data_IF_291851413655
#
_entry.id   IF_291851413655
#
_cell.length_a   1.000
_cell.length_b   1.000
_cell.length_c   1.000
_cell.angle_alpha   90.00
_cell.angle_beta   90.00
_cell.angle_gamma   90.00
#
_symmetry.space_group_name_H-M   'P 1'
#
loop_
_entity.id
_entity.type
_entity.pdbx_description
1 polymer ?
#
# COMPACT_ATOMS: atom_id res chain seq x y z
N UNK A 1 21.31 -12.75 -10.42
CA UNK A 1 20.09 -11.92 -9.89
C UNK A 1 20.75 -10.19 -9.28
N UNK A 2 20.28 -9.27 -9.63
CA UNK A 2 21.24 -8.28 -8.56
C UNK A 2 21.04 -8.28 -6.63
N UNK A 3 22.09 -8.14 -6.23
CA UNK A 3 21.77 -8.32 -4.57
C UNK A 3 21.46 -6.16 -4.58
N UNK A 4 20.77 -6.19 -3.44
CA UNK A 4 20.35 -4.45 -3.09
C UNK A 4 21.13 -4.22 -2.14
N UNK A 5 21.64 -3.36 -1.83
CA UNK A 5 22.58 -2.49 -0.59
C UNK A 5 21.43 -2.41 0.10
N UNK A 6 21.25 -2.59 1.72
CA UNK A 6 20.48 -2.24 2.53
C UNK A 6 20.93 -1.70 4.07
N UNK A 7 20.27 -0.81 4.38
CA UNK A 7 20.46 -0.48 6.15
C UNK A 7 19.17 -0.30 6.47
N UNK A 8 19.54 -0.71 7.93
CA UNK A 8 18.39 -0.49 9.27
C UNK A 8 18.81 0.37 9.84
N UNK A 9 17.90 1.26 9.98
CA UNK A 9 17.84 2.44 11.04
C UNK A 9 16.58 2.34 12.23
N UNK A 10 17.13 2.26 13.75
CA UNK A 10 16.24 2.15 14.45
C UNK A 10 16.77 2.33 15.93
N UNK A 11 15.90 3.10 16.86
CA UNK A 11 16.86 3.16 17.98
C UNK A 11 16.64 2.22 18.97
N UNK A 12 15.53 0.99 18.74
CA UNK A 12 15.87 0.21 19.64
C UNK A 12 16.77 -1.34 18.74
N UNK A 13 17.56 -1.71 19.90
CA UNK A 13 18.32 -2.79 18.86
C UNK A 13 17.64 -4.27 18.65
N UNK A 14 16.72 -4.74 19.45
CA UNK A 14 15.64 -5.45 19.61
C UNK A 14 15.26 -5.59 18.01
N UNK A 15 14.58 -4.48 17.59
CA UNK A 15 13.70 -4.44 16.47
C UNK A 15 14.81 -4.54 15.05
N UNK A 16 16.21 -3.95 15.57
CA UNK A 16 17.42 -4.32 14.42
C UNK A 16 17.51 -5.65 14.40
N UNK A 17 17.37 -6.29 15.10
CA UNK A 17 18.03 -8.19 15.59
C UNK A 17 16.79 -8.75 15.21
N UNK A 18 15.76 -8.41 14.88
CA UNK A 18 14.48 -9.05 14.53
C UNK A 18 14.24 -8.96 12.82
N UNK A 19 14.94 -7.77 12.29
CA UNK A 19 14.71 -7.38 11.01
C UNK A 19 16.19 -8.53 10.18
N UNK A 20 17.02 -8.20 11.08
CA UNK A 20 18.08 -8.95 10.31
C UNK A 20 18.40 -10.47 10.01
N UNK A 21 17.11 -11.36 11.43
CA UNK A 21 17.11 -12.55 11.28
C UNK A 21 16.46 -12.92 10.06
N UNK A 22 15.27 -12.10 9.59
CA UNK A 22 14.78 -11.99 8.36
C UNK A 22 15.58 -12.45 7.31
N UNK A 23 16.32 -10.94 7.33
CA UNK A 23 17.22 -10.61 6.32
C UNK A 23 18.20 -11.78 5.74
N UNK A 24 18.44 -12.33 6.89
CA UNK A 24 19.50 -13.85 7.08
C UNK A 24 18.79 -14.35 6.27
N UNK A 25 17.49 -14.75 5.69
CA UNK A 25 16.39 -16.37 5.23
C UNK A 25 16.13 -15.13 3.74
N UNK A 26 16.97 -14.20 3.11
CA UNK A 26 16.65 -14.16 1.62
C UNK A 26 18.41 -13.72 1.25
N UNK A 27 18.32 -14.07 0.01
CA UNK A 27 19.67 -13.75 -0.73
C UNK A 27 19.36 -13.20 -1.87
N UNK A 28 18.09 -11.81 -1.85
CA UNK A 28 17.83 -10.59 -2.74
C UNK A 28 18.70 -9.31 -2.05
N UNK A 29 18.57 -9.21 -0.43
CA UNK A 29 19.06 -8.17 0.04
C UNK A 29 20.24 -8.12 0.90
N UNK A 30 21.19 -7.26 1.00
CA UNK A 30 22.33 -7.46 1.84
C UNK A 30 22.18 -6.32 2.97
N UNK A 31 22.25 -6.58 4.06
CA UNK A 31 22.25 -5.68 4.58
C UNK A 31 24.10 -5.18 5.01
N UNK A 32 24.48 -3.70 4.51
CA UNK A 32 26.10 -3.32 4.74
C UNK A 32 25.67 -3.33 6.24
N UNK A 33 24.87 -2.52 7.11
CA UNK A 33 24.87 -1.75 8.09
C UNK A 33 23.83 -1.20 8.77
N UNK A 34 23.69 -1.40 9.90
CA UNK A 34 22.78 -0.91 11.07
C UNK A 34 23.15 -0.35 11.78
N UNK A 35 22.09 1.23 12.81
CA UNK A 35 22.36 2.35 13.31
C UNK A 35 20.91 2.69 14.42
N UNK A 36 21.61 2.40 15.41
CA UNK A 36 20.32 3.30 16.76
C UNK A 36 20.38 4.72 16.65
N UNK A 37 21.58 5.22 15.59
CA UNK A 37 22.05 6.94 15.65
C UNK A 37 21.65 6.93 14.52
N UNK A 38 20.79 7.90 13.93
CA UNK A 38 19.72 8.48 13.07
C UNK A 38 20.88 9.05 12.23
N UNK A 39 21.84 9.89 12.88
CA UNK A 39 22.98 10.95 12.60
C UNK A 39 23.91 9.99 12.03
N UNK A 40 24.44 9.39 12.31
CA UNK A 40 25.39 8.25 11.96
C UNK A 40 25.14 7.19 10.59
N UNK A 41 23.85 7.63 10.57
CA UNK A 41 23.20 6.52 9.57
C UNK A 41 23.00 7.02 8.24
N UNK A 42 22.49 9.07 8.65
CA UNK A 42 22.46 9.90 7.53
C UNK A 42 23.84 9.92 6.85
N UNK A 43 24.93 10.04 7.62
CA UNK A 43 26.52 10.56 6.93
C UNK A 43 27.14 8.62 6.08
N UNK A 44 26.45 7.97 7.01
CA UNK A 44 26.80 6.21 5.96
C UNK A 44 25.91 6.66 4.55
N UNK A 45 25.00 6.81 4.18
CA UNK A 45 24.19 6.74 3.56
C UNK A 45 24.81 8.20 2.55
N UNK A 46 25.89 8.81 2.42
CA UNK A 46 26.37 10.23 1.92
C UNK A 46 27.50 9.70 1.51
N UNK A 47 27.67 9.06 1.90
CA UNK A 47 29.01 8.06 1.43
C UNK A 47 28.79 6.86 0.87
N UNK A 48 27.90 6.26 0.87
CA UNK A 48 27.86 4.57 0.45
C UNK A 48 26.70 4.56 -0.90
N UNK A 49 26.50 4.03 -1.58
CA UNK A 49 25.53 2.89 -2.40
C UNK A 49 24.87 2.69 -1.75
N UNK A 50 23.63 2.82 -1.45
CA UNK A 50 22.60 2.17 -0.74
C UNK A 50 20.97 2.06 -1.44
N UNK A 51 20.44 1.30 -1.61
CA UNK A 51 19.55 0.72 -2.58
C UNK A 51 18.18 1.53 -1.75
N UNK A 52 18.40 0.82 -0.65
CA UNK A 52 17.22 0.51 0.49
C UNK A 52 17.24 0.81 2.00
N UNK A 53 16.55 1.41 2.38
CA UNK A 53 16.46 1.74 3.93
C UNK A 53 15.63 1.69 4.58
N UNK A 54 15.10 1.03 5.79
CA UNK A 54 14.45 0.29 6.38
C UNK A 54 14.55 1.67 7.39
N UNK A 55 13.49 2.04 8.16
CA UNK A 55 13.68 3.10 9.09
C UNK A 55 12.45 3.14 9.93
N UNK A 56 12.95 3.54 11.29
CA UNK A 56 11.66 3.42 12.20
C UNK A 56 10.88 5.23 12.10
N UNK A 57 10.29 5.40 12.85
CA UNK A 57 9.81 7.05 12.34
C UNK A 57 9.71 7.38 13.93
N UNK A 58 10.05 6.76 15.00
CA UNK A 58 10.35 7.06 16.20
C UNK A 58 11.69 6.63 16.39
N UNK A 59 12.49 7.66 16.55
CA UNK A 59 14.45 7.83 16.39
C UNK A 59 14.46 7.97 18.16
N UNK A 60 13.67 8.52 18.82
CA UNK A 60 13.98 8.52 20.00
C UNK A 60 14.61 10.16 19.90
N UNK A 61 14.84 11.30 19.29
CA UNK A 61 15.71 12.33 19.46
C UNK A 61 14.32 13.48 18.87
N UNK A 62 15.90 14.15 18.15
CA UNK A 62 14.82 15.53 18.06
C UNK A 62 14.80 15.35 15.92
N UNK A 63 15.33 14.54 15.59
CA UNK A 63 14.91 14.06 13.95
C UNK A 63 14.16 12.87 13.89
N UNK A 64 13.00 13.20 13.34
CA UNK A 64 12.06 11.63 13.54
C UNK A 64 12.57 10.80 11.62
N UNK A 65 12.27 10.02 11.78
CA UNK A 65 11.99 9.00 10.17
C UNK A 65 11.80 9.58 9.26
N UNK A 66 10.59 10.81 9.11
CA UNK A 66 10.00 11.15 8.05
C UNK A 66 11.42 12.40 7.86
N UNK A 67 11.78 12.94 8.84
CA UNK A 67 12.82 14.48 8.42
C UNK A 67 14.38 13.77 8.29
N UNK A 68 14.12 12.78 8.54
CA UNK A 68 15.38 11.83 8.14
C UNK A 68 15.47 11.29 6.48
N UNK A 69 14.19 10.87 6.13
CA UNK A 69 14.09 10.38 4.94
C UNK A 69 14.01 11.72 3.64
N UNK A 70 13.58 12.62 4.21
CA UNK A 70 13.94 14.50 3.48
C UNK A 70 15.08 14.87 3.68
N UNK A 71 15.94 14.48 4.58
CA UNK A 71 17.72 14.97 5.17
C UNK A 71 18.11 14.15 3.83
N UNK A 72 17.91 12.61 3.62
CA UNK A 72 18.16 11.67 2.61
C UNK A 72 19.08 12.25 1.50
N UNK A 73 19.73 11.67 0.83
CA UNK A 73 20.17 12.22 -0.77
C UNK A 73 19.46 11.90 -1.94
N UNK A 74 18.92 12.83 -2.54
CA UNK A 74 18.06 12.72 -3.15
C UNK A 74 18.50 11.33 -4.61
N UNK A 75 18.68 10.36 -4.24
CA UNK A 75 19.23 9.64 -5.07
C UNK A 75 17.68 8.36 -5.32
N UNK A 76 18.39 7.53 -5.92
CA UNK A 76 16.79 6.25 -6.20
C UNK A 76 16.91 5.55 -5.12
N UNK A 77 17.09 6.61 -3.53
CA UNK A 77 16.81 5.57 -2.20
C UNK A 77 15.42 4.99 -2.27
N UNK A 78 15.03 3.31 -1.55
CA UNK A 78 13.72 3.08 -1.36
C UNK A 78 13.94 3.09 0.07
N UNK A 79 12.44 3.54 0.43
CA UNK A 79 12.51 3.59 1.96
C UNK A 79 11.00 2.35 2.29
N UNK A 80 11.26 1.32 2.86
CA UNK A 80 10.63 0.66 4.07
C UNK A 80 10.35 1.37 5.24
N UNK A 81 9.17 2.09 5.74
CA UNK A 81 8.89 2.47 7.00
C UNK A 81 8.47 1.35 8.61
N UNK A 82 9.20 1.16 9.51
CA UNK A 82 9.00 -0.05 9.82
C UNK A 82 9.00 0.58 11.56
N UNK A 83 7.18 0.75 11.44
CA UNK A 83 7.24 1.37 13.26
C UNK A 83 5.81 0.71 13.67
N UNK A 84 6.38 1.35 15.45
CA UNK A 84 4.81 0.81 16.36
C UNK A 84 3.87 2.11 16.15
N UNK A 85 3.63 3.36 15.69
CA UNK A 85 2.90 4.27 15.43
C UNK A 85 2.06 4.21 14.30
N UNK A 86 0.77 3.61 14.79
CA UNK A 86 -0.25 2.96 14.08
C UNK A 86 -0.98 4.62 12.97
N UNK A 87 -0.66 5.69 13.87
CA UNK A 87 -0.98 7.38 13.06
C UNK A 87 0.02 7.53 12.38
N UNK A 88 1.31 7.25 11.95
CA UNK A 88 2.28 7.42 10.88
C UNK A 88 2.01 6.37 9.57
N UNK A 89 1.12 5.16 9.50
CA UNK A 89 0.80 4.63 7.99
C UNK A 89 0.54 5.60 6.61
N UNK A 90 -0.36 6.46 7.38
CA UNK A 90 -0.64 7.46 6.37
C UNK A 90 0.27 8.62 5.59
N UNK A 91 1.45 8.82 6.66
CA UNK A 91 2.55 9.35 6.62
C UNK A 91 3.44 9.11 5.41
N UNK A 92 3.74 8.00 6.18
CA UNK A 92 5.03 6.93 5.20
C UNK A 92 4.52 6.86 3.87
N UNK A 93 3.05 6.73 3.30
CA UNK A 93 2.81 6.75 1.84
C UNK A 93 3.13 8.11 1.35
N UNK A 94 2.95 9.26 1.92
CA UNK A 94 2.72 10.90 1.47
C UNK A 94 3.99 11.00 0.99
N UNK A 95 5.25 10.06 1.85
CA UNK A 95 6.65 10.46 1.81
C UNK A 95 7.07 9.04 0.90
N UNK A 96 6.31 8.39 -0.22
CA UNK A 96 6.74 7.50 -1.07
C UNK A 96 7.50 6.82 -0.91
N UNK A 97 7.25 5.75 0.61
CA UNK A 97 7.56 4.28 1.13
C UNK A 97 7.53 3.44 0.13
N UNK A 98 8.15 2.54 0.14
CA UNK A 98 7.82 0.72 -0.70
C UNK A 98 6.99 0.33 -0.13
N UNK A 99 7.06 0.63 1.71
CA UNK A 99 5.89 -0.22 2.42
C UNK A 99 5.82 0.47 3.83
N UNK A 100 4.81 0.25 4.36
CA UNK A 100 4.83 0.40 5.57
C UNK A 100 4.54 -0.89 6.68
N UNK A 101 5.79 -0.85 7.56
CA UNK A 101 5.35 -2.58 8.40
C UNK A 101 5.32 -2.34 9.94
N UNK A 102 4.02 -2.54 10.23
CA UNK A 102 4.02 -2.25 11.90
C UNK A 102 4.59 -2.91 12.68
N UNK A 103 5.64 -2.68 13.96
CA UNK A 103 5.78 -3.68 15.04
C UNK A 103 4.95 -4.41 15.90
N UNK A 104 4.92 -5.77 16.12
CA UNK A 104 6.31 -6.47 15.24
C UNK A 104 5.77 -7.45 14.30
N UNK A 105 6.25 -7.20 12.90
CA UNK A 105 6.40 -7.60 11.83
C UNK A 105 6.53 -9.26 11.90
N UNK A 106 5.61 -9.93 10.83
CA UNK A 106 6.18 -11.22 10.94
C UNK A 106 6.83 -11.50 9.93
N UNK A 107 7.56 -12.61 9.70
CA UNK A 107 8.47 -12.68 8.39
C UNK A 107 7.31 -12.91 7.17
N UNK A 108 6.15 -13.11 7.41
CA UNK A 108 5.61 -13.15 5.74
C UNK A 108 5.57 -12.26 5.23
N UNK A 109 5.01 -11.03 6.03
CA UNK A 109 4.54 -9.73 5.69
C UNK A 109 6.06 -8.90 5.42
N UNK A 110 6.77 -9.23 6.20
CA UNK A 110 8.35 -8.44 5.71
C UNK A 110 8.82 -9.38 4.52
N UNK A 111 8.71 -10.49 3.86
CA UNK A 111 8.49 -11.08 2.35
C UNK A 111 8.03 -10.54 1.53
N UNK A 112 6.59 -9.63 1.80
CA UNK A 112 5.67 -9.35 0.68
C UNK A 112 6.87 -7.96 0.62
N UNK A 113 7.05 -6.90 1.86
CA UNK A 113 7.37 -5.97 1.30
C UNK A 113 8.77 -6.06 0.90
N UNK A 114 9.60 -7.05 0.90
CA UNK A 114 10.99 -7.40 -0.50
C UNK A 114 10.03 -7.89 -1.89
N UNK A 115 9.31 -8.24 -1.54
CA UNK A 115 8.99 -8.61 -3.03
C UNK A 115 8.53 -7.18 -3.79
N UNK A 116 7.65 -6.27 -3.31
CA UNK A 116 6.72 -5.05 -3.93
C UNK A 116 8.62 -3.95 -3.72
N UNK A 117 9.62 -4.14 -3.49
CA UNK A 117 11.10 -3.65 -3.35
C UNK A 117 11.40 -3.86 -4.66
N UNK A 118 11.25 -5.08 -4.97
CA UNK A 118 11.90 -5.96 -7.06
C UNK A 118 11.08 -5.24 -7.76
N UNK A 119 9.56 -5.42 -7.66
CA UNK A 119 8.82 -4.35 -8.30
C UNK A 119 8.95 -3.51 -8.41
N UNK A 120 9.29 -2.75 -7.03
CA UNK A 120 9.35 -0.88 -8.14
C UNK A 120 10.62 -0.71 -8.63
N UNK A 121 11.96 -1.78 -8.10
CA UNK A 121 12.72 -1.26 -9.05
C UNK A 121 12.99 -1.77 -10.58
N UNK A 122 12.33 -2.73 -10.64
CA UNK A 122 12.24 -3.55 -11.99
C UNK A 122 11.28 -2.76 -12.82
N UNK A 123 10.12 -1.65 -12.49
CA UNK A 123 9.36 -1.24 -13.59
C UNK A 123 10.08 0.01 -13.55
N UNK A 124 11.20 0.87 -12.50
CA UNK A 124 12.12 1.92 -12.49
C UNK A 124 13.18 2.32 -14.03
N UNK A 125 13.49 0.57 -13.84
CA UNK A 125 14.64 -0.14 -14.84
C UNK A 125 13.94 0.38 -16.07
N UNK A 126 12.83 -0.13 -16.00
CA UNK A 126 11.84 -0.43 -17.68
C UNK A 126 11.64 1.25 -18.26
N UNK A 127 12.06 0.85 -19.51
CA UNK A 127 11.92 1.94 -20.35
C UNK A 127 10.65 2.97 -20.43
N UNK A 128 10.13 4.28 -19.95
CA UNK A 128 9.22 4.46 -20.55
C UNK A 128 8.22 4.48 -21.32
N UNK A 129 7.13 3.75 -21.22
CA UNK A 129 6.00 3.77 -21.59
C UNK A 129 4.66 2.94 -21.76
N UNK A 130 4.97 2.59 -20.38
CA UNK A 130 3.62 1.86 -19.79
C UNK A 130 3.83 2.62 -17.72
N UNK A 131 3.11 3.65 -17.47
CA UNK A 131 3.36 4.99 -16.55
C UNK A 131 1.80 4.54 -15.95
N UNK A 132 0.89 4.05 -16.42
CA UNK A 132 -0.09 3.66 -15.52
C UNK A 132 -0.65 2.41 -14.58
N UNK A 133 1.10 1.96 -14.78
CA UNK A 133 0.64 0.72 -14.08
C UNK A 133 1.59 1.55 -12.10
N UNK A 134 1.87 2.75 -11.83
CA UNK A 134 2.92 3.42 -11.19
C UNK A 134 2.06 3.87 -10.09
N UNK A 135 0.59 3.97 -10.26
CA UNK A 135 0.08 4.42 -8.96
C UNK A 135 -0.64 3.70 -8.16
N UNK A 136 -0.09 2.52 -7.53
CA UNK A 136 -0.83 1.92 -6.89
C UNK A 136 0.18 0.68 -5.83
N UNK A 137 0.98 1.40 -5.29
CA UNK A 137 2.44 0.95 -4.13
C UNK A 137 1.27 0.23 -3.36
N UNK A 138 -0.01 0.39 -2.95
CA UNK A 138 -0.64 -0.40 -1.59
C UNK A 138 -1.78 -1.48 -2.08
N UNK A 139 -1.12 -2.98 -2.22
CA UNK A 139 -2.87 -3.78 -2.68
C UNK A 139 -3.15 -3.79 -1.22
N UNK A 140 -3.87 -2.93 -0.03
CA UNK A 140 -4.28 -2.79 0.88
C UNK A 140 -4.83 -1.45 0.70
N UNK A 141 -6.09 -1.39 1.85
CA UNK A 141 -6.51 -0.32 2.70
C UNK A 141 -6.90 -0.43 3.74
N UNK A 142 -6.51 0.57 4.66
CA UNK A 142 -6.74 0.30 6.16
C UNK A 142 -7.84 1.25 6.46
N UNK A 143 -8.80 0.60 6.96
CA UNK A 143 -10.09 1.12 7.33
C UNK A 143 -10.37 1.31 8.83
N UNK A 144 -10.79 2.31 9.19
CA UNK A 144 -10.70 2.87 10.23
C UNK A 144 -12.25 2.45 10.91
N UNK A 145 -12.01 1.34 12.10
CA UNK A 145 -13.28 1.16 12.91
C UNK A 145 -13.47 2.21 14.03
N UNK A 146 -14.67 2.65 14.34
CA UNK A 146 -15.56 3.68 15.54
C UNK A 146 -14.09 4.21 16.45
N UNK A 147 -13.55 5.24 15.58
CA UNK A 147 -12.99 6.21 15.83
C UNK A 147 -11.55 5.76 17.37
N UNK A 148 -11.47 4.07 17.32
CA UNK A 148 -10.10 3.87 18.13
C UNK A 148 -9.01 3.88 16.76
N UNK A 149 -7.85 3.68 17.55
CA UNK A 149 -6.95 3.85 16.75
C UNK A 149 -6.46 1.98 16.30
N UNK A 150 -7.85 1.82 16.20
CA UNK A 150 -7.73 0.41 15.34
C UNK A 150 -7.77 0.13 13.80
N UNK A 151 -7.29 0.51 13.09
CA UNK A 151 -7.38 0.44 11.81
C UNK A 151 -7.69 -1.33 11.26
N UNK A 152 -8.31 -2.00 9.94
CA UNK A 152 -8.20 -3.40 9.92
C UNK A 152 -7.66 -3.04 8.41
N UNK A 153 -6.31 -3.66 8.28
CA UNK A 153 -5.80 -3.99 6.87
C UNK A 153 -6.96 -4.80 5.89
N UNK A 154 -7.24 -4.59 4.90
CA UNK A 154 -8.20 -5.10 3.85
C UNK A 154 -7.06 -5.31 2.02
N UNK A 155 -6.81 -6.17 2.11
CA UNK A 155 -6.01 -6.42 0.84
C UNK A 155 -7.34 -6.16 -0.13
N UNK A 156 -6.63 -5.60 -1.52
CA UNK A 156 -7.91 -5.00 -2.87
C UNK A 156 -7.81 -5.93 -3.71
N UNK A 157 -7.35 -7.27 -3.49
CA UNK A 157 -7.96 -8.56 -3.97
C UNK A 157 -8.76 -9.40 -3.44
N UNK A 158 -8.84 -9.19 -2.22
CA UNK A 158 -10.24 -9.49 -1.67
C UNK A 158 -10.76 -8.65 -1.40
N UNK A 159 -11.44 -7.06 -1.66
CA UNK A 159 -12.96 -6.49 -2.30
C UNK A 159 -13.02 -6.38 -2.98
N UNK A 160 -14.43 -7.36 -3.24
CA UNK A 160 -16.02 -7.40 -4.37
C UNK A 160 -16.07 -5.44 -4.79
N UNK A 161 -16.52 -4.90 -3.52
CA UNK A 161 -17.41 -4.19 -4.00
C UNK A 161 -17.57 -3.34 -2.37
N UNK A 162 -17.64 -1.74 -3.02
CA UNK A 162 -18.12 -1.38 -1.41
C UNK A 162 -19.17 -0.30 -1.94
N UNK A 163 -20.26 -0.35 -0.73
CA UNK A 163 -21.66 0.54 -0.66
C UNK A 163 -21.87 1.79 0.66
N UNK A 164 -22.42 3.06 0.09
CA UNK A 164 -22.90 3.92 0.77
C UNK A 164 -23.98 3.23 1.23
N UNK A 165 -23.85 3.54 3.02
CA UNK A 165 -24.70 3.45 3.45
C UNK A 165 -25.02 4.39 5.07
N UNK A 166 -26.02 5.44 4.33
CA UNK A 166 -26.45 6.27 5.39
C UNK A 166 -24.94 7.07 6.34
N UNK A 167 -24.42 6.66 7.15
CA UNK A 167 -23.03 7.33 7.81
C UNK A 167 -22.16 6.26 7.45
N UNK A 168 -22.13 5.22 7.01
CA UNK A 168 -21.00 4.71 6.56
C UNK A 168 -20.83 3.90 5.68
N UNK A 169 -20.00 3.30 5.13
CA UNK A 169 -19.25 2.66 3.51
C UNK A 169 -19.21 1.09 4.21
N UNK A 170 -20.11 0.61 3.34
CA UNK A 170 -19.87 -1.13 3.57
C UNK A 170 -18.71 -1.92 2.53
N UNK A 171 -18.38 -2.34 2.93
CA UNK A 171 -16.90 -3.09 2.40
C UNK A 171 -17.30 -4.50 2.52
N UNK A 172 -17.21 -4.88 1.08
CA UNK A 172 -17.44 -6.76 0.82
C UNK A 172 -16.58 -7.33 0.13
N UNK A 173 -15.95 -8.34 1.10
CA UNK A 173 -14.54 -9.09 0.31
C UNK A 173 -15.58 -10.39 0.30
N UNK A 174 -14.59 -11.01 -0.60
CA UNK A 174 -14.53 -12.21 -1.83
C UNK A 174 -14.37 -13.67 -1.38
N UNK A 175 -13.96 -13.49 -0.05
CA UNK A 175 -13.96 -15.01 1.25
C UNK A 175 -14.42 -14.83 2.21
N UNK A 176 -15.20 -14.03 2.72
CA UNK A 176 -15.05 -13.27 4.22
C UNK A 176 -16.88 -12.85 4.09
N UNK A 177 -17.32 -13.50 4.78
CA UNK A 177 -18.97 -13.41 4.67
C UNK A 177 -19.14 -12.13 5.68
N UNK A 178 -18.13 -11.67 6.95
CA UNK A 178 -18.08 -10.30 7.72
C UNK A 178 -18.05 -8.85 6.38
N UNK A 179 -18.76 -8.39 6.24
CA UNK A 179 -19.42 -6.84 6.41
C UNK A 179 -18.48 -6.12 6.94
N UNK A 180 -17.59 -5.38 6.67
CA UNK A 180 -16.47 -4.57 7.02
C UNK A 180 -17.26 -3.32 6.90
N UNK A 181 -17.15 -2.32 7.72
CA UNK A 181 -17.69 -0.76 7.48
C UNK A 181 -16.66 0.07 7.78
N UNK A 182 -16.82 1.51 7.40
CA UNK A 182 -15.90 2.72 7.47
C UNK A 182 -16.46 4.12 7.67
N UNK A 183 -16.50 4.32 8.76
CA UNK A 183 -16.94 6.20 9.06
C UNK A 183 -16.34 7.04 8.23
N UNK A 184 -15.71 6.86 7.25
CA UNK A 184 -14.98 7.55 6.30
C UNK A 184 -16.33 7.54 4.93
N UNK A 185 -16.07 9.16 4.46
CA UNK A 185 -16.96 8.84 2.57
C UNK A 185 -16.38 8.09 1.35
N UNK A 186 -17.27 7.49 0.96
CA UNK A 186 -17.21 6.92 -0.31
C UNK A 186 -16.14 7.60 -1.06
N UNK A 187 -16.34 8.88 -1.41
CA UNK A 187 -15.07 9.67 -2.36
C UNK A 187 -13.75 9.76 -1.70
N UNK A 188 -13.67 10.00 0.04
CA UNK A 188 -12.73 9.98 0.13
C UNK A 188 -11.70 8.62 0.33
N UNK A 189 -12.79 7.22 0.69
CA UNK A 189 -12.25 5.88 -0.15
C UNK A 189 -12.08 5.93 -1.47
N UNK A 190 -13.14 6.33 -2.31
CA UNK A 190 -12.21 6.34 -3.90
C UNK A 190 -10.99 6.90 -4.14
N UNK A 191 -10.48 8.01 -3.63
CA UNK A 191 -9.41 8.81 -4.29
C UNK A 191 -7.84 7.87 -3.54
N UNK A 192 -8.55 6.85 -2.41
CA UNK A 192 -7.07 6.05 -2.08
C UNK A 192 -7.16 4.80 -2.80
N UNK A 193 -8.04 4.46 -3.38
CA UNK A 193 -7.76 3.27 -4.28
C UNK A 193 -7.85 3.35 -5.71
N UNK A 194 -7.11 2.13 -6.08
CA UNK A 194 -6.66 2.17 -7.26
C UNK A 194 -7.36 1.68 -8.53
N UNK A 195 -7.16 3.02 -9.13
CA UNK A 195 -8.43 2.71 -10.57
C UNK A 195 -8.62 2.26 -11.70
N UNK A 196 -7.24 1.31 -11.62
CA UNK A 196 -7.07 -0.03 -12.59
C UNK A 196 -8.00 -1.15 -12.37
N UNK A 197 -8.12 -1.21 -10.69
CA UNK A 197 -8.79 -1.99 -10.31
C UNK A 197 -10.78 -1.69 -9.72
N UNK A 198 -10.89 -0.54 -9.11
CA UNK A 198 -11.71 0.23 -8.31
C UNK A 198 -12.57 0.96 -9.91
N UNK A 199 -13.83 0.73 -9.83
CA UNK A 199 -14.70 1.89 -10.55
C UNK A 199 -15.81 1.97 -9.93
N UNK A 200 -15.74 3.19 -9.78
CA UNK A 200 -17.17 3.74 -9.32
C UNK A 200 -18.05 3.96 -10.39
N UNK A 201 -19.26 2.73 -10.15
CA UNK A 201 -20.87 2.62 -10.80
C UNK A 201 -21.80 2.80 -10.56
N UNK A 202 -21.76 3.53 -9.88
CA UNK A 202 -23.12 4.38 -9.17
C UNK A 202 -22.41 5.27 -8.32
N UNK A 203 -23.42 6.66 -8.13
CA UNK A 203 -22.96 7.43 -6.44
C UNK A 203 -22.72 6.79 -5.07
N UNK A 204 -23.55 6.09 -5.11
CA UNK A 204 -22.90 5.01 -4.03
C UNK A 204 -22.57 3.70 -3.75
N UNK A 205 -21.81 3.50 -4.91
CA UNK A 205 -21.18 1.75 -5.23
C UNK A 205 -20.18 1.96 -5.93
N UNK A 206 -19.16 1.47 -5.56
CA UNK A 206 -17.70 1.32 -5.90
C UNK A 206 -17.63 -0.46 -5.90
N UNK A 207 -16.94 -0.79 -7.25
CA UNK A 207 -16.97 -1.90 -8.05
C UNK A 207 -15.13 -2.62 -8.37
N UNK A 208 -15.05 -4.03 -7.68
CA UNK A 208 -13.52 -4.07 -8.19
C UNK A 208 -13.77 -5.04 -9.13
N UNK A 209 -13.38 -4.15 -10.44
CA UNK A 209 -13.12 -5.12 -12.00
C UNK A 209 -12.33 -6.31 -12.00
N UNK A 210 -11.72 -6.33 -10.84
CA UNK A 210 -11.15 -7.76 -11.41
C UNK A 210 -12.08 -9.01 -11.01
N UNK A 211 -13.25 -8.45 -10.67
CA UNK A 211 -14.62 -9.33 -10.32
C UNK A 211 -15.42 -9.51 -10.68
N UNK A 212 -15.36 -8.51 -11.99
CA UNK A 212 -16.63 -8.24 -12.89
C UNK A 212 -16.49 -9.37 -13.98
N UNK A 213 -18.44 -9.72 -13.91
CA UNK A 213 -18.72 -11.13 -14.64
C UNK A 213 -19.23 -10.33 -15.74
N UNK A 214 -20.47 -9.41 -15.34
CA UNK A 214 -21.36 -9.21 -16.72
C UNK A 214 -22.25 -7.32 -16.09
N UNK A 215 -22.35 -7.17 -17.16
CA UNK A 215 -23.10 -5.92 -17.46
C UNK A 215 -24.56 -5.96 -18.08
N UNK A 216 -25.65 -5.40 -17.56
CA UNK A 216 -27.10 -5.39 -17.99
C UNK A 216 -27.56 -4.30 -18.45
N UNK A 217 -26.88 -3.06 -18.62
CA UNK A 217 -27.38 -1.67 -18.77
C UNK A 217 -27.69 -0.83 -17.38
N UNK A 218 -27.76 -1.60 -16.55
CA UNK A 218 -28.52 -0.88 -15.05
C UNK A 218 -27.96 -1.63 -14.16
N UNK A 219 -27.28 -2.77 -14.13
CA UNK A 219 -26.98 -4.01 -12.94
C UNK A 219 -25.63 -4.31 -13.62
N UNK A 220 -24.70 -4.14 -12.68
CA UNK A 220 -23.33 -4.72 -12.97
C UNK A 220 -23.62 -6.33 -12.15
N UNK A 221 -23.07 -7.53 -12.52
CA UNK A 221 -22.80 -8.92 -11.88
C UNK A 221 -21.43 -8.91 -11.27
N UNK A 222 -20.94 -9.40 -10.07
CA UNK A 222 -19.61 -9.94 -10.08
C UNK A 222 -19.46 -11.51 -9.91
N UNK A 223 -18.45 -12.16 -10.26
CA UNK A 223 -18.00 -13.63 -9.69
C UNK A 223 -18.21 -13.65 -8.56
N UNK A 224 -18.47 -15.02 -8.65
CA UNK A 224 -19.53 -15.79 -7.42
C UNK A 224 -20.33 -14.76 -6.43
N UNK A 225 -21.13 -13.60 -6.89
CA UNK A 225 -21.83 -12.89 -6.09
C UNK A 225 -23.08 -12.64 -6.04
N UNK A 226 -23.99 -13.25 -5.70
CA UNK A 226 -25.35 -13.50 -5.87
C UNK A 226 -26.11 -11.72 -5.98
N UNK A 227 -25.46 -10.64 -5.14
CA UNK A 227 -26.05 -9.22 -5.80
C UNK A 227 -26.17 -8.93 -6.86
N UNK A 228 -27.15 -8.36 -7.65
CA UNK A 228 -26.84 -7.31 -8.77
C UNK A 228 -26.46 -5.65 -7.80
N UNK A 229 -25.41 -5.41 -8.40
CA UNK A 229 -25.38 -3.88 -8.05
C UNK A 229 -25.35 -2.93 -8.83
N UNK A 230 -26.09 -1.50 -8.62
CA UNK A 230 -26.98 -0.64 -9.81
C UNK A 230 -25.67 -0.13 -10.18
N UNK A 231 -26.28 0.37 -11.24
CA UNK A 231 -24.95 1.01 -12.28
C UNK A 231 -25.65 2.47 -12.67
N UNK A 232 -25.62 3.52 -12.32
CA UNK A 232 -25.75 4.82 -12.10
C UNK A 232 -25.60 5.58 -13.86
N UNK A 233 -25.72 6.97 -14.17
CA UNK A 233 -26.15 6.82 -15.66
C UNK A 233 -23.98 7.10 -15.93
N UNK A 234 -24.08 6.18 -17.18
CA UNK A 234 -22.62 6.15 -17.24
C UNK A 234 -21.68 7.54 -18.18
N UNK A 235 -22.26 8.55 -18.36
CA UNK A 235 -21.75 9.84 -18.24
C UNK A 235 -21.49 10.56 -17.50
N UNK A 236 -21.64 10.08 -16.12
CA UNK A 236 -21.19 10.92 -15.00
C UNK A 236 -20.14 9.52 -14.08
N UNK A 237 -20.48 8.41 -14.73
CA UNK A 237 -19.92 8.17 -14.23
C UNK A 237 -18.90 7.01 -15.14
N UNK A 238 -17.51 7.98 -16.34
CA UNK A 238 -16.91 7.94 -17.23
C UNK A 238 -16.17 7.02 -17.38
N UNK A 239 -15.57 6.69 -16.27
CA UNK A 239 -14.18 5.93 -15.97
C UNK A 239 -14.44 4.72 -16.26
N UNK A 240 -15.55 3.94 -15.46
CA UNK A 240 -16.98 2.82 -15.27
C UNK A 240 -17.02 2.50 -17.02
N UNK A 241 -17.35 3.81 -17.36
CA UNK A 241 -18.04 3.61 -18.82
C UNK A 241 -16.61 3.42 -20.07
N UNK A 242 -15.79 4.19 -19.97
CA UNK A 242 -14.52 3.38 -20.35
C UNK A 242 -14.15 2.29 -19.89
N UNK A 243 -13.97 1.41 -19.06
CA UNK A 243 -13.87 0.23 -18.95
C UNK A 243 -14.95 -0.59 -19.40
N UNK A 244 -16.24 -0.76 -19.59
CA UNK A 244 -16.67 -1.29 -20.02
C UNK A 244 -16.64 -1.14 -21.97
N UNK A 245 -16.43 -0.61 -22.30
CA UNK A 245 -16.18 0.28 -23.71
C UNK A 245 -14.48 -0.89 -23.99
N UNK A 246 -13.62 -0.39 -23.65
CA UNK A 246 -11.94 -1.37 -23.62
C UNK A 246 -12.50 -3.02 -23.74
N UNK A 247 -13.31 -3.04 -22.82
CA UNK A 247 -13.45 -4.61 -22.57
C UNK A 247 -14.41 -5.55 -23.24
N UNK A 248 -15.02 -4.63 -24.09
CA UNK A 248 -15.98 -5.57 -25.59
C UNK A 248 -14.92 -5.85 -26.59
N UNK A 249 -15.28 -7.30 -26.55
CA UNK A 249 -15.23 -7.88 -27.55
C UNK A 249 -15.87 -8.52 -28.93
#
# INVERSE_FOLDING_TARGET
>A
MRKYHAIIVDDQQASIDLLLSYFAKTEQVQVDAHFTDPIKALTYVRENAIDLVIIDIDLGGRLNGFDWMTAAPKRKIKFIVYTGLHKFEDKGYLMNAVDVLLKPVSQQRFAIALNRLDDRIRLEDTPAGDFDSLEHWYDYINIKKDGKFCGQLIWFKNILYMESSKKYVLIYQANDPEVLFSNSTLAHIYSKLPKNWFKQCARGTIVNVKFFHSYTGKQVKLINHKKLLPVGNLATFYEFKNFLMYNQV
#
